data_IF_544702524648
#
_entry.id   IF_544702524648
#
_cell.length_a   1.000
_cell.length_b   1.000
_cell.length_c   1.000
_cell.angle_alpha   90.00
_cell.angle_beta   90.00
_cell.angle_gamma   90.00
#
_symmetry.space_group_name_H-M   'P 1'
#
loop_
_entity.id
_entity.type
_entity.pdbx_description
1 polymer ?
#
# COMPACT_ATOMS: atom_id res chain seq x y z
N UNK A 1 -5.02 30.32 -1.34
CA UNK A 1 -5.40 29.29 -2.37
C UNK A 1 -5.61 27.92 -1.46
N UNK A 2 -6.37 27.26 -1.13
CA UNK A 2 -6.78 26.06 -0.75
C UNK A 2 -5.32 25.37 -1.43
N UNK A 3 -4.43 24.36 -0.85
CA UNK A 3 -3.64 23.56 -1.66
C UNK A 3 -4.37 22.20 -2.39
N UNK A 4 -4.02 22.37 -3.70
CA UNK A 4 -4.52 20.82 -4.11
C UNK A 4 -4.36 19.37 -3.06
N UNK A 5 -3.36 19.43 -3.17
CA UNK A 5 -2.79 17.31 -2.18
C UNK A 5 -2.49 17.67 -0.22
N UNK A 6 -2.95 16.86 -0.05
CA UNK A 6 -2.28 16.44 1.11
C UNK A 6 -1.92 14.94 1.43
N UNK A 7 -0.26 14.76 1.17
CA UNK A 7 -0.20 13.65 0.96
C UNK A 7 0.88 12.82 2.74
N UNK A 8 -0.38 12.04 2.80
CA UNK A 8 0.78 11.54 4.69
C UNK A 8 1.08 10.54 4.03
N UNK A 9 2.21 10.29 4.48
CA UNK A 9 2.99 8.99 4.86
C UNK A 9 3.40 9.04 6.39
N UNK A 10 3.20 7.42 6.92
CA UNK A 10 3.46 7.00 8.13
C UNK A 10 4.23 5.99 8.23
N UNK A 11 5.88 6.72 9.19
CA UNK A 11 6.79 5.83 8.97
C UNK A 11 7.42 5.25 9.95
N UNK A 12 7.42 3.83 9.63
CA UNK A 12 7.91 3.11 11.27
C UNK A 12 9.32 1.73 11.19
N UNK A 13 10.51 2.24 11.12
CA UNK A 13 11.35 1.35 11.19
C UNK A 13 11.83 1.23 9.81
N UNK A 14 11.61 1.97 8.93
CA UNK A 14 12.37 1.87 7.46
C UNK A 14 12.66 3.03 7.18
N UNK A 15 13.87 3.74 7.38
CA UNK A 15 14.67 4.72 7.21
C UNK A 15 14.60 5.05 5.42
N UNK A 16 15.63 4.04 5.06
CA UNK A 16 16.12 4.35 3.13
C UNK A 16 14.36 3.74 2.61
N UNK A 17 13.12 3.18 3.03
CA UNK A 17 12.67 2.94 2.18
C UNK A 17 11.04 4.23 2.32
N UNK A 18 11.42 4.96 3.24
CA UNK A 18 10.70 6.10 3.03
C UNK A 18 11.51 7.52 2.67
N UNK A 19 12.75 7.61 2.70
CA UNK A 19 13.69 8.38 1.63
C UNK A 19 13.34 8.16 0.36
N UNK A 20 13.02 6.49 -0.21
CA UNK A 20 12.82 6.47 -1.88
C UNK A 20 11.73 7.26 -2.01
N UNK A 21 10.90 6.56 -1.05
CA UNK A 21 9.38 7.38 -1.39
C UNK A 21 9.15 8.56 -2.10
N UNK A 22 9.85 9.23 -0.17
CA UNK A 22 9.96 10.94 -0.61
C UNK A 22 10.69 11.37 -1.90
N UNK A 23 11.61 10.78 -2.38
CA UNK A 23 12.21 11.44 -3.67
C UNK A 23 11.37 11.15 -4.94
N UNK A 24 10.55 10.37 -4.79
CA UNK A 24 9.68 9.57 -5.84
C UNK A 24 8.28 10.89 -5.65
N UNK A 25 8.04 10.70 -4.81
CA UNK A 25 6.94 11.85 -4.56
C UNK A 25 7.59 13.22 -5.02
N UNK A 26 8.29 13.28 -4.57
CA UNK A 26 9.46 14.77 -5.18
C UNK A 26 9.29 15.04 -6.71
N UNK A 27 9.15 14.06 -7.39
CA UNK A 27 9.42 13.86 -9.10
C UNK A 27 7.86 14.41 -8.88
N UNK A 28 7.18 13.37 -8.63
CA UNK A 28 5.66 13.32 -9.06
C UNK A 28 4.74 14.65 -8.53
N UNK A 29 5.17 15.31 -7.40
CA UNK A 29 4.22 16.80 -7.04
C UNK A 29 5.30 18.07 -8.08
N UNK A 30 5.60 18.18 -8.46
CA UNK A 30 6.43 18.85 -9.17
C UNK A 30 5.53 20.43 -10.13
N UNK A 31 4.18 19.42 -10.42
CA UNK A 31 3.39 20.47 -10.86
C UNK A 31 2.41 20.19 -10.41
N UNK A 32 1.71 20.19 -8.70
CA UNK A 32 1.08 20.14 -7.86
C UNK A 32 1.18 20.53 -6.52
N UNK A 33 0.56 21.41 -6.14
CA UNK A 33 0.62 22.36 -5.16
C UNK A 33 0.44 21.54 -3.64
N UNK A 34 1.18 20.34 -3.50
CA UNK A 34 1.04 19.56 -2.74
C UNK A 34 1.70 20.28 -1.26
N UNK A 35 1.01 19.62 0.03
CA UNK A 35 1.81 19.68 1.21
C UNK A 35 1.92 18.18 1.75
N UNK A 36 3.16 17.68 1.82
CA UNK A 36 3.72 16.04 2.30
C UNK A 36 4.25 16.46 3.80
N UNK A 37 3.51 15.11 4.63
CA UNK A 37 3.81 15.16 6.22
C UNK A 37 4.38 13.46 6.23
N UNK A 38 4.64 13.40 7.24
CA UNK A 38 5.64 12.30 7.61
C UNK A 38 5.72 12.15 8.77
N UNK A 39 4.81 11.27 9.24
CA UNK A 39 4.48 10.88 10.90
C UNK A 39 5.10 9.91 11.09
N UNK A 40 6.74 9.66 11.66
CA UNK A 40 6.98 8.88 12.34
C UNK A 40 6.58 8.27 13.74
N UNK A 41 6.28 7.03 13.55
CA UNK A 41 5.66 6.38 14.82
C UNK A 41 6.70 5.22 15.47
N UNK A 42 7.37 6.37 16.41
CA UNK A 42 8.42 6.34 16.83
C UNK A 42 9.67 5.17 16.62
N UNK A 43 10.27 5.50 15.24
CA UNK A 43 11.20 4.19 14.64
C UNK A 43 11.98 4.24 15.65
N UNK A 44 12.89 5.26 16.35
CA UNK A 44 14.16 5.22 16.91
C UNK A 44 15.42 4.31 16.30
N UNK A 45 15.33 4.68 14.78
CA UNK A 45 16.30 3.53 14.15
C UNK A 45 17.16 5.40 13.20
N UNK A 46 16.89 6.33 13.53
CA UNK A 46 18.06 7.58 12.64
C UNK A 46 16.39 7.67 11.51
N UNK A 47 15.49 7.07 11.83
CA UNK A 47 14.84 8.02 10.39
C UNK A 47 14.49 9.40 10.76
N UNK A 48 14.36 9.90 11.61
CA UNK A 48 13.79 11.23 12.05
C UNK A 48 14.95 11.99 11.44
N UNK A 49 16.02 12.08 11.65
CA UNK A 49 17.35 13.11 11.75
C UNK A 49 17.22 12.70 10.19
N UNK A 50 17.24 11.76 9.51
CA UNK A 50 17.75 11.37 8.22
C UNK A 50 16.65 12.02 7.49
N UNK A 51 15.15 12.52 7.87
CA UNK A 51 14.16 12.56 7.00
C UNK A 51 14.31 14.52 7.48
N UNK A 52 14.61 14.58 8.50
CA UNK A 52 14.90 16.41 8.71
C UNK A 52 15.79 16.84 7.79
N UNK A 53 16.94 16.36 7.88
CA UNK A 53 18.67 16.53 7.14
C UNK A 53 18.00 16.60 5.76
N UNK A 54 17.43 15.59 5.19
CA UNK A 54 17.80 15.46 3.46
C UNK A 54 16.04 15.90 2.68
N UNK A 55 14.75 16.35 3.58
CA UNK A 55 13.57 15.90 3.46
C UNK A 55 12.86 17.39 4.11
N UNK A 56 13.59 18.74 3.92
CA UNK A 56 13.45 19.53 4.81
C UNK A 56 12.01 20.33 4.16
N UNK A 57 11.73 20.20 3.17
CA UNK A 57 10.36 20.44 2.79
C UNK A 57 9.47 19.91 3.33
N UNK A 58 9.71 18.48 3.47
CA UNK A 58 8.33 17.80 4.31
C UNK A 58 8.03 18.40 5.49
N UNK A 59 6.96 18.41 5.98
CA UNK A 59 6.38 18.40 7.98
C UNK A 59 6.63 17.00 8.37
N UNK A 60 7.22 16.99 9.64
CA UNK A 60 7.87 15.73 10.28
C UNK A 60 6.98 16.01 11.46
N UNK A 61 6.14 14.80 11.28
CA UNK A 61 5.58 14.47 13.32
C UNK A 61 6.05 13.51 13.95
N UNK A 62 7.00 13.47 15.28
CA UNK A 62 7.82 12.16 15.35
C UNK A 62 7.18 11.94 16.75
N UNK A 63 6.03 10.76 16.70
CA UNK A 63 5.14 10.59 17.96
C UNK A 63 6.48 9.50 18.67
N UNK A 64 5.79 9.69 20.23
CA UNK A 64 7.08 9.50 21.34
C UNK A 64 6.64 7.27 21.56
N UNK A 65 5.26 7.56 20.72
CA UNK A 65 4.94 5.92 20.63
C UNK A 65 4.59 5.38 19.36
N UNK A 66 4.85 4.27 19.19
CA UNK A 66 3.87 3.39 18.02
C UNK A 66 2.05 3.62 18.12
N UNK A 67 1.19 4.93 17.85
CA UNK A 67 0.12 4.61 18.15
C UNK A 67 -0.86 3.94 17.03
N UNK A 68 -0.08 3.06 15.65
CA UNK A 68 -0.82 2.91 14.61
C UNK A 68 -0.85 3.69 13.58
N UNK A 69 -1.48 3.38 12.42
CA UNK A 69 -1.80 3.58 11.30
C UNK A 69 -2.87 4.82 11.01
N UNK A 70 -4.11 4.30 11.60
CA UNK A 70 -5.53 5.36 11.91
C UNK A 70 -4.94 6.30 12.61
N UNK A 71 -4.62 6.06 13.68
CA UNK A 71 -4.39 7.53 14.65
C UNK A 71 -3.09 8.49 13.99
N UNK A 72 -2.59 7.53 13.77
CA UNK A 72 -0.99 8.74 12.84
C UNK A 72 -0.98 9.83 11.90
N UNK A 73 -1.98 8.77 10.67
CA UNK A 73 -3.34 9.36 9.50
C UNK A 73 -3.92 10.91 9.79
N UNK A 74 -4.40 9.99 10.93
CA UNK A 74 -5.67 11.53 11.28
C UNK A 74 -5.15 12.40 12.47
N UNK A 75 -3.95 12.68 12.50
CA UNK A 75 -3.05 13.70 13.33
C UNK A 75 -3.15 14.84 11.89
N UNK A 76 -2.56 14.23 10.94
CA UNK A 76 -2.42 15.11 9.53
C UNK A 76 -3.40 15.28 9.20
N UNK A 77 -4.43 14.20 8.61
CA UNK A 77 -5.71 14.57 7.67
C UNK A 77 -6.58 15.84 8.75
N UNK A 78 -7.25 15.82 9.89
CA UNK A 78 -7.71 16.58 10.91
C UNK A 78 -7.45 17.57 10.54
N UNK A 79 -6.04 18.14 10.26
CA UNK A 79 -6.06 19.70 10.45
C UNK A 79 -5.08 20.64 8.92
N UNK A 80 -5.62 19.83 7.91
CA UNK A 80 -5.02 19.66 6.90
C UNK A 80 -6.47 20.26 6.26
N UNK A 81 -6.33 20.73 4.88
CA UNK A 81 -7.48 21.06 3.98
C UNK A 81 -7.44 20.97 2.63
N UNK A 82 -6.25 20.28 1.67
CA UNK A 82 -6.31 20.59 0.62
C UNK A 82 -7.83 19.50 0.10
N UNK A 83 -7.66 20.08 -1.34
CA UNK A 83 -9.13 19.25 -2.09
C UNK A 83 -9.19 17.87 -2.05
N UNK A 84 -8.12 17.12 -1.68
CA UNK A 84 -7.38 15.68 -2.01
C UNK A 84 -6.76 15.54 -1.10
N UNK A 85 -6.82 13.86 -0.64
CA UNK A 85 -5.52 13.55 0.57
C UNK A 85 -5.29 12.38 0.16
N UNK A 86 -3.86 11.70 0.18
CA UNK A 86 -3.68 10.67 -0.06
C UNK A 86 -2.62 10.12 1.10
N UNK A 87 -3.17 9.04 1.29
CA UNK A 87 -2.59 7.61 1.94
C UNK A 87 -1.54 6.92 1.20
N UNK A 88 -0.48 6.87 1.41
CA UNK A 88 1.35 6.89 1.13
C UNK A 88 1.88 5.78 1.73
N UNK A 89 2.28 4.63 1.64
CA UNK A 89 2.69 3.65 2.45
C UNK A 89 4.52 4.14 2.27
N UNK A 90 5.28 4.42 3.60
CA UNK A 90 6.91 4.73 3.44
C UNK A 90 7.64 3.64 2.38
N UNK A 91 6.86 2.40 2.29
CA UNK A 91 7.81 1.42 1.27
C UNK A 91 7.34 1.17 -0.75
N UNK A 92 6.85 2.20 -0.65
CA UNK A 92 5.78 2.24 -2.12
C UNK A 92 6.94 3.42 -3.07
N UNK A 93 6.79 3.03 -4.12
CA UNK A 93 7.79 4.25 -5.21
C UNK A 93 6.60 4.66 -6.37
N UNK A 94 6.55 5.75 -6.57
CA UNK A 94 5.41 6.59 -7.27
C UNK A 94 5.88 6.72 -8.75
N UNK A 95 5.34 6.90 -9.83
CA UNK A 95 5.86 7.95 -10.68
C UNK A 95 5.75 9.27 -11.15
N UNK A 96 6.00 10.06 -11.79
CA UNK A 96 5.94 11.36 -11.79
C UNK A 96 4.19 11.59 -12.54
N UNK A 97 4.16 10.74 -13.24
CA UNK A 97 2.43 10.60 -13.83
C UNK A 97 1.73 10.36 -12.87
N UNK A 98 2.42 9.94 -11.69
CA UNK A 98 0.89 9.14 -10.91
C UNK A 98 -0.14 10.13 -10.19
N UNK A 99 0.08 10.98 -9.71
CA UNK A 99 -0.59 12.19 -8.90
C UNK A 99 -1.23 12.89 -9.88
N UNK A 100 -0.55 13.35 -10.88
CA UNK A 100 -1.71 13.85 -12.24
C UNK A 100 -2.65 13.65 -12.54
N UNK A 101 -3.10 12.07 -12.94
CA UNK A 101 -3.75 11.37 -13.28
C UNK A 101 -4.64 10.94 -12.39
N UNK A 102 -4.30 10.75 -11.42
CA UNK A 102 -5.30 10.64 -9.76
C UNK A 102 -6.05 12.05 -9.88
N UNK A 103 -5.58 13.17 -10.05
CA UNK A 103 -6.29 14.40 -9.87
C UNK A 103 -6.76 14.64 -11.26
N UNK A 104 -6.33 14.35 -12.19
CA UNK A 104 -7.21 14.50 -13.68
C UNK A 104 -8.21 13.75 -13.64
N UNK A 105 -8.38 12.15 -13.00
CA UNK A 105 -9.33 11.15 -12.75
C UNK A 105 -10.83 11.68 -11.80
N UNK A 106 -9.94 12.43 -10.91
CA UNK A 106 -10.76 12.77 -9.61
C UNK A 106 -12.16 13.90 -9.68
N UNK A 107 -11.23 14.79 -11.41
CA UNK A 107 -11.95 15.83 -11.26
C UNK A 107 -12.94 15.74 -12.48
N UNK A 108 -12.73 14.29 -13.26
CA UNK A 108 -13.69 13.93 -14.14
C UNK A 108 -14.69 13.11 -13.67
N UNK A 109 -14.71 12.54 -12.90
CA UNK A 109 -15.34 11.63 -11.56
C UNK A 109 -16.32 12.06 -10.39
N UNK A 110 -17.08 12.84 -10.17
CA UNK A 110 -17.25 13.64 -9.16
C UNK A 110 -18.13 12.71 -7.85
N UNK A 111 -18.82 11.67 -8.41
CA UNK A 111 -19.18 10.79 -7.80
C UNK A 111 -17.50 9.81 -6.89
N UNK A 112 -16.77 9.64 -7.29
CA UNK A 112 -15.31 8.69 -6.79
C UNK A 112 -15.19 10.02 -5.39
N UNK A 113 -15.33 8.86 -4.68
CA UNK A 113 -14.52 9.32 -3.34
C UNK A 113 -13.36 9.21 -2.74
N UNK A 114 -13.02 7.98 -3.86
CA UNK A 114 -11.18 7.30 -3.19
C UNK A 114 -11.12 6.63 -4.59
N UNK A 115 -9.63 6.51 -4.94
CA UNK A 115 -9.66 5.71 -5.73
C UNK A 115 -7.96 4.91 -5.35
N UNK A 116 -7.88 3.93 -5.66
CA UNK A 116 -6.59 2.90 -5.88
C UNK A 116 -5.91 2.68 -7.37
N UNK A 117 -4.60 2.35 -6.88
CA UNK A 117 -3.87 1.98 -8.53
C UNK A 117 -3.13 1.00 -8.09
N UNK A 118 -2.46 0.20 -9.55
CA UNK A 118 -2.35 -0.95 -9.95
C UNK A 118 -0.60 -0.81 -8.85
N UNK A 119 -1.11 -1.62 -7.34
CA UNK A 119 0.61 -1.99 -7.04
C UNK A 119 1.06 -2.83 -7.55
N UNK A 120 2.21 -3.05 -7.44
CA UNK A 120 3.13 -4.77 -8.35
C UNK A 120 4.46 -4.77 -7.08
N UNK A 121 4.49 -5.70 -6.76
CA UNK A 121 5.99 -6.09 -6.41
C UNK A 121 7.00 -5.69 -7.32
N UNK A 122 8.23 -5.84 -6.69
CA UNK A 122 9.92 -6.31 -7.42
C UNK A 122 9.90 -6.82 -8.34
N UNK A 123 9.12 -7.65 -8.93
CA UNK A 123 8.90 -8.32 -9.55
C UNK A 123 7.79 -8.41 -11.03
N UNK A 124 7.10 -7.14 -10.83
CA UNK A 124 6.36 -6.65 -11.30
C UNK A 124 5.08 -7.02 -11.56
N UNK A 125 4.72 -8.41 -10.19
CA UNK A 125 3.76 -9.34 -10.03
C UNK A 125 2.49 -8.56 -9.79
N UNK A 126 1.34 -8.17 -10.10
CA UNK A 126 0.47 -7.29 -9.41
C UNK A 126 0.16 -7.97 -8.05
N UNK A 127 -0.33 -7.08 -7.53
CA UNK A 127 -0.48 -7.63 -5.84
C UNK A 127 -2.19 -7.09 -5.68
N UNK A 128 -2.42 -8.34 -5.43
CA UNK A 128 -4.43 -8.50 -5.05
C UNK A 128 -4.98 -7.39 -4.36
N UNK A 129 -4.23 -6.48 -3.31
CA UNK A 129 -4.89 -5.60 -2.90
C UNK A 129 -4.92 -4.36 -3.73
N UNK A 130 -5.01 -4.53 -4.97
CA UNK A 130 -4.75 -3.12 -5.19
C UNK A 130 -6.13 -2.68 -5.85
N UNK A 131 -7.05 -3.94 -5.78
CA UNK A 131 -8.73 -3.94 -5.96
C UNK A 131 -9.20 -5.14 -5.10
N UNK A 132 -10.40 -4.71 -4.06
CA UNK A 132 -10.92 -5.46 -3.63
C UNK A 132 -12.19 -5.69 -4.17
N UNK A 133 -13.26 -6.95 -3.49
CA UNK A 133 -14.54 -6.30 -3.13
C UNK A 133 -15.46 -5.95 -2.34
N UNK A 134 -16.77 -6.11 -2.04
CA UNK A 134 -17.46 -5.82 -0.86
C UNK A 134 -17.62 -7.01 -0.02
N UNK A 135 -16.69 -6.75 1.50
CA UNK A 135 -16.81 -7.99 2.58
C UNK A 135 -17.94 -8.36 3.30
N UNK A 136 -18.94 -8.98 2.43
CA UNK A 136 -19.90 -9.88 2.54
C UNK A 136 -19.75 -11.01 3.36
N UNK A 137 -20.24 -11.59 4.01
CA UNK A 137 -20.05 -12.65 4.83
C UNK A 137 -19.86 -14.17 3.92
N UNK A 138 -20.38 -13.95 2.89
CA UNK A 138 -20.01 -15.04 1.50
C UNK A 138 -19.08 -15.19 1.26
N UNK A 139 -18.65 -13.66 0.68
CA UNK A 139 -17.15 -12.96 0.13
C UNK A 139 -15.57 -13.57 1.48
N UNK A 140 -16.39 -13.25 2.33
CA UNK A 140 -15.24 -13.63 4.04
C UNK A 140 -15.45 -14.90 3.55
N UNK A 141 -16.37 -15.79 4.16
CA UNK A 141 -16.24 -17.56 3.16
C UNK A 141 -15.64 -17.57 2.48
N UNK A 142 -15.55 -17.32 0.95
CA UNK A 142 -14.60 -17.86 -0.04
C UNK A 142 -13.23 -17.35 0.61
N UNK A 143 -13.09 -16.61 0.56
CA UNK A 143 -11.47 -15.86 0.51
C UNK A 143 -10.99 -16.82 2.24
N UNK A 144 -11.29 -17.19 3.20
CA UNK A 144 -10.98 -18.22 4.25
C UNK A 144 -11.31 -19.36 4.20
N UNK A 145 -11.74 -20.20 2.95
CA UNK A 145 -12.08 -21.84 2.48
C UNK A 145 -10.90 -21.81 1.70
N UNK A 146 -10.53 -20.37 1.18
CA UNK A 146 -9.64 -20.82 -0.28
C UNK A 146 -10.47 -21.20 -1.51
N UNK A 147 -11.48 -21.25 -1.23
CA UNK A 147 -12.43 -21.34 -2.87
C UNK A 147 -12.64 -20.12 -3.40
N UNK A 148 -11.87 -19.04 -3.30
CA UNK A 148 -11.92 -18.28 -4.62
C UNK A 148 -10.45 -18.62 -5.31
N UNK A 149 -9.01 -18.99 -4.84
CA UNK A 149 -7.96 -19.62 -5.55
C UNK A 149 -8.91 -20.99 -6.11
N UNK A 150 -9.39 -21.60 -6.15
CA UNK A 150 -10.32 -22.84 -6.62
C UNK A 150 -10.48 -22.14 -8.08
N UNK A 151 -11.28 -21.40 -8.08
CA UNK A 151 -12.06 -20.05 -8.98
C UNK A 151 -11.65 -18.66 -9.72
N UNK A 152 -10.44 -18.56 -9.52
CA UNK A 152 -9.78 -17.62 -9.70
C UNK A 152 -10.18 -15.94 -10.65
N UNK A 153 -10.94 -16.57 -11.41
CA UNK A 153 -11.53 -15.65 -12.62
C UNK A 153 -13.27 -15.83 -12.50
N UNK A 154 -13.46 -16.70 -11.60
CA UNK A 154 -15.00 -16.17 -10.97
C UNK A 154 -15.28 -14.83 -10.49
N UNK A 155 -16.65 -14.60 -11.02
CA UNK A 155 -17.24 -13.25 -9.97
C UNK A 155 -17.93 -13.62 -8.88
N UNK A 156 -18.16 -14.81 -8.69
CA UNK A 156 -18.83 -15.42 -7.31
C UNK A 156 -17.62 -15.82 -6.34
N UNK A 157 -16.89 -16.48 -6.76
CA UNK A 157 -16.27 -17.30 -5.86
C UNK A 157 -14.41 -16.15 -5.48
N UNK A 158 -14.23 -15.60 -6.54
CA UNK A 158 -12.82 -14.83 -6.35
C UNK A 158 -13.42 -13.01 -6.31
N UNK A 159 -14.57 -13.13 -5.85
CA UNK A 159 -15.19 -11.56 -5.11
C UNK A 159 -14.36 -10.57 -4.47
N UNK A 160 -13.19 -10.95 -3.48
CA UNK A 160 -12.63 -10.57 -2.77
C UNK A 160 -11.81 -9.96 -3.46
N UNK A 161 -11.04 -10.26 -4.31
CA UNK A 161 -10.21 -9.84 -5.04
C UNK A 161 -10.34 -9.43 -6.43
N UNK A 162 -11.43 -9.70 -6.72
CA UNK A 162 -12.69 -9.21 -8.09
C UNK A 162 -11.29 -9.73 -9.29
N UNK A 163 -11.09 -10.96 -9.18
CA UNK A 163 -10.22 -11.88 -10.57
C UNK A 163 -10.66 -11.95 -11.07
N UNK A 164 -12.17 -11.75 -11.49
CA UNK A 164 -12.51 -11.94 -12.71
C UNK A 164 -12.83 -10.63 -13.87
N UNK A 165 -11.96 -9.39 -13.45
CA UNK A 165 -11.90 -8.34 -13.42
C UNK A 165 -10.69 -7.81 -14.27
N UNK A 166 -10.21 -7.56 -14.99
CA UNK A 166 -9.08 -7.11 -16.14
C UNK A 166 -8.40 -5.97 -14.86
N UNK A 167 -7.00 -6.39 -14.74
CA UNK A 167 -5.83 -5.44 -14.38
C UNK A 167 -5.38 -4.14 -15.15
N UNK A 168 -5.71 -3.90 -16.47
CA UNK A 168 -5.49 -2.81 -17.04
C UNK A 168 -7.15 -2.41 -17.55
N UNK A 169 -7.49 -2.51 -16.52
CA UNK A 169 -8.94 -1.43 -17.56
C UNK A 169 -9.26 -0.58 -15.92
N UNK A 170 -10.07 0.42 -15.95
CA UNK A 170 -10.50 1.44 -14.97
C UNK A 170 -11.92 0.65 -14.26
N UNK A 171 -11.89 0.49 -12.91
CA UNK A 171 -13.32 -0.09 -12.69
C UNK A 171 -13.48 0.36 -10.78
N UNK A 172 -14.84 -0.23 -11.04
CA UNK A 172 -14.73 0.55 -9.22
C UNK A 172 -14.39 -0.99 -8.38
N UNK A 173 -13.96 -0.39 -7.33
CA UNK A 173 -13.12 -0.83 -6.26
C UNK A 173 -13.80 -0.56 -5.05
N UNK A 174 -14.60 -1.21 -4.66
CA UNK A 174 -15.37 -0.95 -3.75
C UNK A 174 -14.64 -0.70 -2.01
N UNK A 175 -13.34 -1.70 -2.39
CA UNK A 175 -12.51 -1.76 -0.83
C UNK A 175 -11.17 -1.31 -1.30
N UNK A 176 -10.55 -0.26 -0.73
CA UNK A 176 -9.10 -0.08 -1.67
C UNK A 176 -7.83 -0.53 -0.76
N UNK A 177 -6.91 -0.12 -0.29
CA UNK A 177 -5.25 -0.68 0.23
C UNK A 177 -4.89 0.78 0.71
N UNK A 178 -4.95 0.89 2.24
CA UNK A 178 -4.13 2.15 2.60
C UNK A 178 -2.77 2.42 2.43
N UNK A 179 -2.12 1.37 1.31
CA UNK A 179 -1.03 1.39 0.73
C UNK A 179 -1.11 2.12 -0.24
N UNK A 180 -2.10 2.57 -1.10
CA UNK A 180 -2.18 4.31 -1.71
C UNK A 180 -3.60 4.33 -1.60
N UNK A 181 -4.49 5.18 -1.27
CA UNK A 181 -5.45 5.60 -1.19
C UNK A 181 -5.97 7.09 -1.26
N UNK A 182 -5.87 7.46 -2.70
CA UNK A 182 -6.49 8.71 -3.06
C UNK A 182 -7.97 9.01 -3.00
N UNK A 183 -7.75 10.38 -1.73
CA UNK A 183 -9.37 10.67 -1.55
C UNK A 183 -9.88 12.06 -1.76
N UNK A 184 -10.78 12.04 -2.57
CA UNK A 184 -12.10 13.68 -2.06
C UNK A 184 -12.00 13.87 -0.46
N UNK A 185 -11.44 15.33 -0.38
CA UNK A 185 -11.58 16.07 0.95
C UNK A 185 -13.01 15.24 1.66
N UNK A 186 -13.99 16.31 0.52
CA UNK A 186 -15.38 15.84 1.38
C UNK A 186 -15.85 14.21 1.81
N UNK A 187 -15.57 13.57 0.60
CA UNK A 187 -16.12 12.50 0.85
C UNK A 187 -15.18 11.62 2.09
N UNK A 188 -14.06 12.22 2.71
CA UNK A 188 -13.05 11.70 4.13
C UNK A 188 -13.64 12.11 5.17
N UNK A 189 -14.42 13.50 4.89
CA UNK A 189 -14.96 13.99 6.31
C UNK A 189 -16.33 13.31 6.66
N UNK A 190 -16.99 13.24 5.18
CA UNK A 190 -18.38 12.67 5.37
C UNK A 190 -18.43 11.14 5.81
N UNK A 191 -17.08 10.43 5.62
CA UNK A 191 -16.54 9.04 6.18
C UNK A 191 -16.34 9.20 7.96
N UNK A 192 -16.00 10.36 7.88
CA UNK A 192 -15.33 10.91 9.50
C UNK A 192 -14.31 10.02 9.41
N UNK A 193 -13.31 10.29 8.67
CA UNK A 193 -11.80 9.99 8.66
C UNK A 193 -11.50 8.40 9.03
N UNK A 194 -10.31 7.97 9.51
CA UNK A 194 -10.07 6.57 9.70
C UNK A 194 -10.28 6.50 11.31
N UNK A 195 -10.63 4.81 11.39
CA UNK A 195 -11.81 4.53 12.62
C UNK A 195 -10.67 4.26 13.76
N UNK A 196 -10.10 5.41 14.48
CA UNK A 196 -8.67 5.25 15.14
C UNK A 196 -9.17 4.15 16.17
N UNK A 197 -10.10 3.04 16.24
CA UNK A 197 -10.02 2.27 16.99
C UNK A 197 -8.96 0.89 16.17
N UNK A 198 -8.83 1.14 15.18
CA UNK A 198 -7.85 -0.15 14.46
C UNK A 198 -6.80 0.65 14.48
N UNK A 199 -5.60 -0.36 15.04
CA UNK A 199 -4.51 0.09 15.29
C UNK A 199 -3.54 0.11 13.78
N UNK A 200 -4.15 -0.93 13.24
CA UNK A 200 -3.50 -1.77 11.80
C UNK A 200 -3.96 -2.71 11.45
N UNK A 201 -4.49 -2.63 9.74
CA UNK A 201 -5.61 -3.65 9.09
C UNK A 201 -6.57 -3.12 9.34
N UNK A 202 -7.42 -3.03 8.36
CA UNK A 202 -8.98 -3.15 8.42
C UNK A 202 -9.22 -1.60 8.51
N UNK A 203 -8.47 -0.46 8.83
CA UNK A 203 -9.05 0.97 8.67
C UNK A 203 -9.08 1.47 7.43
N UNK A 204 -8.13 1.04 6.25
CA UNK A 204 -8.65 0.70 4.80
C UNK A 204 -9.82 0.23 4.18
N UNK A 205 -10.31 -1.24 4.62
CA UNK A 205 -11.67 -1.54 4.59
C UNK A 205 -12.87 -0.79 5.41
N UNK A 206 -12.60 -0.27 6.36
CA UNK A 206 -13.64 0.17 7.06
C UNK A 206 -13.74 1.69 6.51
N UNK A 207 -12.70 2.70 5.80
CA UNK A 207 -12.66 3.90 5.43
C UNK A 207 -13.41 3.56 3.98
N UNK A 208 -12.94 2.51 3.34
CA UNK A 208 -13.34 2.60 1.98
C UNK A 208 -14.90 1.85 2.36
N UNK A 209 -15.14 1.33 2.81
CA UNK A 209 -16.48 0.97 3.38
C UNK A 209 -17.81 2.43 3.86
N UNK A 210 -17.00 2.82 4.47
CA UNK A 210 -18.18 4.51 5.20
C UNK A 210 -17.70 5.06 3.65
N UNK A 211 -16.65 5.77 3.01
CA UNK A 211 -17.25 6.35 1.71
C UNK A 211 -18.38 5.70 1.21
N UNK A 212 -18.49 4.16 0.56
CA UNK A 212 -19.52 3.29 -0.17
C UNK A 212 -20.66 4.39 0.29
N UNK A 213 -20.71 3.79 1.61
CA UNK A 213 -22.24 4.16 2.92
C UNK A 213 -23.08 5.91 2.65
N UNK A 214 -21.73 6.81 2.53
CA UNK A 214 -22.45 8.28 1.77
C UNK A 214 -22.19 8.40 0.36
N UNK A 215 -22.64 7.57 -0.35
CA UNK A 215 -23.01 7.66 -1.62
C UNK A 215 -21.79 7.74 -2.72
N UNK A 216 -21.11 7.99 -2.03
CA UNK A 216 -19.95 7.86 -3.35
C UNK A 216 -19.10 6.39 -3.55
N UNK A 217 -18.54 6.81 -4.68
CA UNK A 217 -17.61 5.37 -5.38
C UNK A 217 -16.52 5.09 -5.22
N UNK A 218 -15.97 4.35 -4.79
CA UNK A 218 -14.35 3.79 -5.01
C UNK A 218 -13.95 3.09 -6.06
N UNK A 219 -12.33 3.48 -7.02
CA UNK A 219 -12.28 3.31 -8.11
C UNK A 219 -10.73 3.04 -8.01
N UNK A 220 -10.71 1.62 -9.29
CA UNK A 220 -9.23 1.55 -9.27
C UNK A 220 -8.44 1.44 -10.84
N UNK A 221 -7.51 2.43 -10.86
CA UNK A 221 -7.05 2.78 -11.90
C UNK A 221 -5.93 1.74 -12.38
N UNK A 222 -5.58 1.48 -13.70
CA UNK A 222 -4.15 0.80 -13.95
C UNK A 222 -3.23 1.70 -13.91
N UNK A 223 -2.66 2.45 -13.12
CA UNK A 223 -1.63 2.80 -12.91
C UNK A 223 -0.58 2.63 -12.16
N UNK A 224 0.86 2.21 -12.46
CA UNK A 224 2.06 1.22 -11.95
C UNK A 224 2.56 1.83 -10.69
N UNK A 225 2.41 1.47 -9.69
CA UNK A 225 3.33 1.74 -8.43
C UNK A 225 4.15 0.65 -7.93
N UNK A 226 5.06 0.81 -7.48
CA UNK A 226 5.92 -0.23 -6.96
C UNK A 226 5.74 -0.46 -5.54
N UNK A 227 5.29 -1.07 -4.57
CA UNK A 227 5.07 -1.54 -3.56
C UNK A 227 5.74 -2.70 -2.40
N UNK A 228 7.20 -2.23 -1.81
CA UNK A 228 8.20 -3.62 -1.57
C UNK A 228 7.36 -4.80 -1.07
N UNK A 229 6.29 -4.02 0.08
CA UNK A 229 5.26 -5.15 0.75
C UNK A 229 5.68 -5.57 2.25
N UNK A 230 5.26 -5.23 3.26
CA UNK A 230 5.46 -5.31 4.51
C UNK A 230 6.92 -5.67 5.32
N UNK A 231 7.75 -3.98 4.68
CA UNK A 231 9.17 -3.81 5.14
C UNK A 231 8.77 -3.49 6.48
N UNK A 232 8.16 -2.65 6.76
CA UNK A 232 7.68 -2.07 8.18
C UNK A 232 6.95 -3.00 9.65
N UNK A 233 6.69 -4.19 8.68
CA UNK A 233 5.99 -5.10 9.28
C UNK A 233 6.89 -6.25 9.69
N UNK A 234 8.11 -6.52 8.85
CA UNK A 234 9.16 -6.90 9.17
C UNK A 234 10.29 -6.83 9.97
N UNK A 235 10.26 -5.08 10.06
CA UNK A 235 11.11 -4.62 11.44
C UNK A 235 10.43 -4.59 12.87
N UNK A 236 9.24 -5.11 12.96
CA UNK A 236 8.43 -5.20 13.87
C UNK A 236 9.70 -6.53 15.19
N UNK A 237 9.59 -6.28 16.16
CA UNK A 237 10.06 -6.97 17.53
C UNK A 237 8.81 -7.77 17.81
N UNK A 238 7.46 -7.61 17.97
CA UNK A 238 6.02 -7.94 18.12
C UNK A 238 5.39 -8.80 17.20
N UNK A 239 5.67 -9.73 16.82
CA UNK A 239 4.39 -10.34 15.77
C UNK A 239 3.13 -10.58 16.52
N UNK A 240 2.99 -11.22 17.58
CA UNK A 240 2.14 -11.29 18.05
C UNK A 240 0.97 -9.84 18.20
N UNK A 241 1.31 -8.31 18.59
CA UNK A 241 0.41 -7.33 18.36
C UNK A 241 0.15 -7.01 17.24
N UNK A 242 0.73 -7.47 16.06
CA UNK A 242 0.34 -7.37 14.93
C UNK A 242 -1.11 -8.65 14.28
N UNK A 243 -1.02 -9.93 14.57
CA UNK A 243 -1.27 -10.81 14.25
C UNK A 243 -3.26 -10.39 15.53
N UNK A 244 -2.73 -10.05 16.26
CA UNK A 244 -3.81 -9.54 17.25
C UNK A 244 -4.22 -8.16 16.71
N UNK A 245 -3.65 -7.23 16.14
CA UNK A 245 -4.32 -6.31 15.00
C UNK A 245 -5.29 -6.86 14.15
N UNK A 246 -4.33 -7.52 13.14
CA UNK A 246 -5.51 -8.35 12.34
C UNK A 246 -6.91 -8.77 12.98
N UNK A 247 -6.84 -9.89 13.46
CA UNK A 247 -7.81 -10.75 14.32
C UNK A 247 -8.89 -9.36 14.73
N UNK A 248 -8.35 -8.37 15.41
CA UNK A 248 -9.37 -7.66 16.01
C UNK A 248 -9.68 -6.42 14.95
N UNK A 249 -9.11 -6.42 14.06
CA UNK A 249 -10.07 -5.28 13.02
C UNK A 249 -11.08 -6.46 12.23
N UNK A 250 -10.48 -7.50 12.12
CA UNK A 250 -12.21 -8.18 11.63
C UNK A 250 -13.25 -8.49 12.51
N UNK A 251 -13.15 -8.21 13.64
CA UNK A 251 -14.33 -8.36 15.01
C UNK A 251 -14.71 -6.77 15.08
N UNK A 252 -14.30 -5.93 14.99
CA UNK A 252 -14.62 -4.31 14.51
C UNK A 252 -15.23 -3.73 13.58
N UNK A 253 -14.47 -4.23 12.35
CA UNK A 253 -15.36 -4.40 10.73
C UNK A 253 -16.89 -5.18 10.89
N UNK A 254 -16.84 -5.86 11.24
CA UNK A 254 -18.05 -7.22 11.81
C UNK A 254 -19.12 -6.84 12.57
N UNK A 255 -18.34 -5.83 13.89
CA UNK A 255 -19.26 -5.65 15.17
C UNK A 255 -19.98 -4.28 14.17
N UNK A 256 -19.07 -3.53 13.64
CA UNK A 256 -19.57 -1.94 12.94
C UNK A 256 -20.79 -2.02 11.87
N UNK A 257 -21.14 -3.12 11.17
CA UNK A 257 -21.22 -3.59 9.54
C UNK A 257 -22.56 -4.24 9.27
N UNK A 258 -22.31 -5.28 10.06
CA UNK A 258 -23.10 -6.63 10.44
C UNK A 258 -23.61 -6.91 11.34
N UNK A 259 -25.34 -6.46 11.65
CA UNK A 259 -26.04 -7.37 12.74
C UNK A 259 -26.17 -8.47 12.57
N UNK A 260 -25.44 -9.27 12.84
CA UNK A 260 -25.38 -10.68 12.86
C UNK A 260 -25.91 -11.12 13.80
N UNK A 261 -26.62 -12.04 13.86
CA UNK A 261 -27.26 -12.99 14.89
C UNK A 261 -26.32 -13.74 16.01
N UNK A 262 -26.31 -13.62 17.35
CA UNK A 262 -25.55 -14.51 18.08
C UNK A 262 -24.66 -15.41 17.41
N UNK A 263 -25.25 -16.49 17.21
CA UNK A 263 -24.65 -18.00 16.26
C UNK A 263 -23.82 -16.96 15.20
N UNK A 264 -23.67 -16.68 14.08
CA UNK A 264 -22.86 -15.98 13.39
C UNK A 264 -21.88 -15.23 13.86
N UNK A 265 -21.72 -13.92 15.18
CA UNK A 265 -20.93 -13.60 15.68
C UNK A 265 -19.93 -14.49 16.11
N UNK A 266 -20.82 -15.50 17.02
CA UNK A 266 -19.36 -17.06 17.58
C UNK A 266 -19.17 -17.75 16.46
N UNK A 267 -19.29 -18.10 15.18
CA UNK A 267 -18.74 -19.01 14.07
C UNK A 267 -17.96 -18.22 13.43
N UNK A 268 -17.81 -16.72 13.14
CA UNK A 268 -16.68 -15.99 12.83
C UNK A 268 -15.69 -15.72 13.86
N UNK A 269 -15.84 -15.73 15.44
CA UNK A 269 -14.87 -15.90 15.89
C UNK A 269 -14.13 -17.19 16.32
N UNK A 270 -14.89 -17.97 16.17
CA UNK A 270 -14.30 -19.65 16.04
C UNK A 270 -13.63 -19.37 14.68
N UNK A 271 -13.80 -19.10 13.38
CA UNK A 271 -12.73 -19.01 12.17
C UNK A 271 -11.72 -18.08 12.28
N UNK A 272 -12.00 -16.92 12.59
CA UNK A 272 -10.59 -16.34 13.75
C UNK A 272 -9.80 -16.85 14.22
N UNK A 273 -10.19 -17.46 15.10
CA UNK A 273 -9.44 -18.27 16.19
C UNK A 273 -8.86 -19.50 15.35
N UNK A 274 -9.54 -20.12 14.90
CA UNK A 274 -8.63 -21.43 14.10
C UNK A 274 -7.62 -20.69 12.89
N UNK A 275 -7.86 -19.76 12.34
CA UNK A 275 -7.13 -19.28 11.08
C UNK A 275 -5.68 -18.25 12.15
N UNK A 276 -6.19 -17.74 13.66
CA UNK A 276 -4.48 -17.32 14.47
C UNK A 276 -3.88 -18.79 14.85
N UNK A 277 -4.92 -19.67 14.93
CA UNK A 277 -3.83 -21.08 15.19
C UNK A 277 -3.19 -21.48 14.03
N UNK A 278 -3.42 -20.83 13.11
CA UNK A 278 -2.69 -21.74 11.53
C UNK A 278 -1.87 -20.70 11.12
N UNK A 279 -1.91 -19.36 11.18
CA UNK A 279 -0.98 -18.27 11.08
C UNK A 279 0.19 -18.56 12.24
N UNK A 280 0.02 -18.75 12.90
CA UNK A 280 1.36 -18.98 13.80
C UNK A 280 2.01 -19.66 13.86
N UNK A 281 2.20 -20.53 12.62
CA UNK A 281 2.50 -21.62 11.93
C UNK A 281 3.54 -21.34 11.01
N UNK A 282 3.70 -19.85 10.67
CA UNK A 282 3.97 -19.84 9.37
C UNK A 282 5.22 -18.98 8.81
N UNK A 283 5.32 -18.33 10.15
CA UNK A 283 6.47 -17.13 10.07
C UNK A 283 7.58 -18.06 9.89
N UNK A 284 8.50 -18.03 8.47
CA UNK A 284 9.60 -18.48 7.85
C UNK A 284 9.92 -17.08 7.70
N UNK A 285 11.08 -16.99 8.93
CA UNK A 285 12.34 -15.95 8.41
C UNK A 285 13.03 -16.47 6.53
N UNK A 286 12.23 -15.05 6.18
CA UNK A 286 13.21 -14.96 4.70
C UNK A 286 14.77 -15.44 5.09
N UNK A 287 15.37 -15.87 4.58
CA UNK A 287 16.86 -15.49 5.05
C UNK A 287 17.58 -14.92 3.41
N UNK A 288 18.07 -13.75 4.43
CA UNK A 288 19.08 -12.87 3.51
C UNK A 288 20.49 -13.97 2.62
N UNK A 289 19.60 -14.39 1.28
CA UNK A 289 21.00 -14.88 0.45
C UNK A 289 22.00 -14.08 0.41
N UNK A 290 23.21 -14.47 0.09
CA UNK A 290 24.57 -13.65 -0.07
C UNK A 290 24.18 -13.81 -1.86
N UNK A 291 23.73 -12.23 -2.48
CA UNK A 291 23.46 -13.08 -4.11
C UNK A 291 24.32 -11.80 -4.33
N UNK A 292 24.52 -12.17 -5.81
CA UNK A 292 25.51 -11.22 -6.93
C UNK A 292 24.51 -10.86 -7.99
N UNK A 293 23.72 -9.58 -8.09
CA UNK A 293 23.27 -9.08 -8.41
C UNK A 293 23.68 -9.07 -10.23
N UNK A 294 22.91 -9.08 -11.24
CA UNK A 294 22.79 -8.56 -12.28
C UNK A 294 23.06 -7.35 -12.15
N UNK A 295 24.69 -6.08 -12.32
CA UNK A 295 24.62 -4.78 -12.60
C UNK A 295 23.92 -4.31 -13.80
N UNK A 296 22.70 -3.80 -14.16
CA UNK A 296 22.62 -3.14 -15.37
C UNK A 296 22.49 -1.59 -15.28
N UNK A 297 22.89 -1.15 -16.68
CA UNK A 297 22.74 0.40 -16.23
C UNK A 297 21.90 1.09 -17.38
N UNK A 298 21.67 0.08 -18.76
CA UNK A 298 20.75 0.11 -19.54
C UNK A 298 20.95 -1.24 -20.22
N UNK A 299 19.56 -1.52 -20.21
CA UNK A 299 19.19 -3.15 -21.13
C UNK A 299 18.64 -3.00 -22.38
N UNK A 300 18.59 -3.23 -23.53
CA UNK A 300 17.85 -3.41 -24.23
C UNK A 300 16.86 -4.55 -24.36
N UNK A 301 15.54 -4.67 -24.92
CA UNK A 301 14.39 -5.43 -24.03
C UNK A 301 15.11 -7.21 -24.78
N UNK A 302 15.77 -7.09 -25.24
CA UNK A 302 16.43 -8.65 -25.77
C UNK A 302 17.13 -9.07 -24.84
N UNK A 303 18.10 -7.70 -24.03
CA UNK A 303 19.00 -8.25 -22.27
C UNK A 303 18.03 -8.58 -21.86
N UNK A 304 17.08 -7.81 -21.26
CA UNK A 304 15.96 -8.18 -20.07
C UNK A 304 15.39 -9.86 -20.46
N UNK A 305 15.22 -9.95 -21.85
CA UNK A 305 14.77 -11.25 -21.98
C UNK A 305 15.50 -12.27 -21.87
N UNK A 306 16.84 -11.98 -21.76
CA UNK A 306 18.03 -13.41 -21.34
C UNK A 306 18.01 -13.66 -20.43
N UNK A 307 17.67 -12.47 -19.52
CA UNK A 307 18.00 -12.59 -17.91
C UNK A 307 17.06 -13.89 -17.22
N UNK A 308 18.00 -14.70 -16.73
CA UNK A 308 17.55 -15.98 -15.99
C UNK A 308 16.53 -16.14 -15.12
N UNK A 309 15.20 -16.68 -14.46
CA UNK A 309 14.30 -16.72 -13.57
C UNK A 309 14.63 -16.98 -12.51
N UNK A 310 14.66 -16.15 -11.25
CA UNK A 310 15.28 -16.54 -10.24
C UNK A 310 16.40 -15.21 -9.84
N UNK A 311 17.02 -14.68 -11.12
CA UNK A 311 18.29 -13.55 -11.40
C UNK A 311 17.49 -12.45 -10.28
N UNK A 312 18.57 -12.10 -9.62
CA UNK A 312 18.54 -10.46 -9.29
C UNK A 312 18.78 -9.21 -10.09
N UNK A 313 18.27 -8.17 -10.90
CA UNK A 313 18.49 -7.36 -11.30
C UNK A 313 18.51 -6.11 -10.76
N UNK A 314 19.96 -5.60 -10.38
CA UNK A 314 20.10 -4.19 -9.71
C UNK A 314 19.93 -2.78 -10.71
N UNK A 315 19.39 -2.09 -10.74
CA UNK A 315 19.50 -1.47 -11.12
C UNK A 315 19.71 -0.32 -10.67
N UNK A 316 20.71 0.99 -11.16
CA UNK A 316 21.27 2.26 -10.94
C UNK A 316 19.74 3.19 -11.12
N UNK A 317 19.70 3.83 -9.83
CA UNK A 317 18.15 4.68 -9.99
C UNK A 317 18.59 6.21 -10.90
N UNK A 318 19.62 6.31 -11.24
CA UNK A 318 19.62 8.08 -11.46
C UNK A 318 19.41 7.81 -13.56
N UNK A 319 19.59 6.30 -13.31
CA UNK A 319 19.24 6.38 -15.52
C UNK A 319 17.94 6.66 -15.64
N UNK A 320 17.06 5.98 -14.93
CA UNK A 320 15.22 6.04 -15.07
C UNK A 320 14.88 7.50 -14.53
N UNK A 321 13.75 7.77 -15.32
CA UNK A 321 12.38 8.11 -14.33
C UNK A 321 11.73 7.39 -13.64
N UNK A 322 11.26 7.54 -12.69
CA UNK A 322 9.90 6.66 -11.65
C UNK A 322 8.99 6.07 -12.73
N UNK A 323 8.87 6.52 -13.83
CA UNK A 323 7.66 5.86 -14.96
C UNK A 323 8.51 5.18 -15.93
N UNK A 324 9.72 5.27 -16.40
CA UNK A 324 10.21 4.39 -16.93
C UNK A 324 10.79 3.07 -15.66
N UNK A 325 11.03 3.09 -14.65
CA UNK A 325 11.33 2.20 -13.59
C UNK A 325 10.27 1.41 -13.56
N UNK A 326 8.78 2.32 -13.44
CA UNK A 326 7.82 1.33 -13.02
C UNK A 326 7.66 0.67 -14.10
N UNK A 327 7.34 0.87 -15.61
CA UNK A 327 7.18 0.39 -17.32
C UNK A 327 8.17 -1.21 -16.79
N UNK A 328 9.39 -0.65 -16.40
CA UNK A 328 10.78 -1.64 -16.94
C UNK A 328 10.27 -2.90 -15.91
N UNK A 329 9.69 -2.65 -14.28
CA UNK A 329 9.63 -3.69 -13.53
C UNK A 329 8.62 -4.26 -13.78
N UNK A 330 7.33 -3.70 -14.54
CA UNK A 330 6.58 -4.40 -14.86
C UNK A 330 6.17 -4.90 -16.14
N UNK A 331 7.00 -4.90 -16.99
CA UNK A 331 7.52 -5.68 -18.14
C UNK A 331 8.02 -6.87 -17.85
N UNK A 332 8.90 -7.26 -16.67
CA UNK A 332 9.12 -8.47 -16.11
C UNK A 332 7.96 -9.12 -15.26
N UNK A 333 6.73 -8.75 -15.46
CA UNK A 333 5.84 -9.87 -14.65
C UNK A 333 5.83 -11.12 -15.19
N UNK A 334 5.87 -12.43 -14.71
CA UNK A 334 5.40 -13.69 -14.53
C UNK A 334 7.30 -14.36 -14.96
N UNK A 335 8.75 -13.19 -15.31
CA UNK A 335 9.67 -13.69 -15.76
C UNK A 335 10.35 -14.33 -14.62
N UNK A 336 9.65 -14.08 -13.49
CA UNK A 336 10.78 -14.57 -12.29
C UNK A 336 12.19 -14.09 -12.00
N UNK A 337 12.07 -12.64 -12.37
CA UNK A 337 13.36 -11.84 -11.99
C UNK A 337 13.05 -10.46 -11.06
N UNK A 338 13.82 -10.37 -10.24
CA UNK A 338 13.74 -9.75 -8.86
C UNK A 338 14.44 -8.24 -9.42
N UNK A 339 13.91 -7.44 -9.31
CA UNK A 339 14.47 -5.63 -9.36
C UNK A 339 15.03 -5.25 -7.90
N UNK A 340 16.26 -4.69 -7.88
CA UNK A 340 16.73 -4.27 -6.69
C UNK A 340 17.56 -3.25 -7.44
N UNK A 341 16.90 -2.07 -6.34
CA UNK A 341 17.37 -0.56 -6.99
C UNK A 341 18.30 0.31 -5.94
N UNK A 342 19.29 0.31 -6.85
CA UNK A 342 20.40 1.16 -6.05
C UNK A 342 20.28 2.22 -6.06
N UNK A 343 20.41 3.23 -5.06
CA UNK A 343 20.62 4.72 -4.80
C UNK A 343 21.57 5.30 -4.53
N UNK A 344 21.96 5.84 -5.66
CA UNK A 344 23.97 6.02 -5.55
C UNK A 344 24.03 7.53 -4.64
N UNK A 345 22.78 7.89 -4.38
CA UNK A 345 22.96 9.10 -3.12
C UNK A 345 22.96 8.77 -1.47
N UNK A 346 22.38 7.39 -1.44
CA UNK A 346 22.56 7.10 -0.39
C UNK A 346 23.31 5.70 -0.27
N UNK A 347 23.88 5.47 -1.21
CA UNK A 347 24.92 4.01 -1.46
C UNK A 347 24.60 2.71 -1.12
N UNK A 348 23.12 2.77 -1.34
CA UNK A 348 22.12 1.47 -0.73
C UNK A 348 21.61 0.75 -1.58
N UNK A 349 21.59 -0.30 -1.94
CA UNK A 349 20.69 -1.19 -2.76
C UNK A 349 19.32 -1.49 -2.06
N UNK A 350 18.01 -1.08 -2.17
CA UNK A 350 16.61 -1.33 -1.87
C UNK A 350 16.12 -2.73 -2.37
N UNK A 351 14.93 -3.34 -2.09
CA UNK A 351 14.64 -4.68 -2.84
C UNK A 351 13.75 -5.50 -1.39
N UNK A 352 12.88 -6.58 -1.71
CA UNK A 352 12.40 -7.20 -0.72
C UNK A 352 12.78 -7.65 0.30
N UNK A 353 12.78 -7.32 1.82
CA UNK A 353 13.27 -8.15 2.45
C UNK A 353 14.50 -7.05 2.85
N UNK A 354 14.55 -5.94 2.39
CA UNK A 354 15.12 -4.99 3.03
C UNK A 354 16.62 -4.03 2.22
N UNK A 355 17.53 -3.70 2.95
CA UNK A 355 18.85 -2.91 2.60
C UNK A 355 19.56 -4.33 2.24
N UNK A 356 20.21 -4.31 1.13
CA UNK A 356 21.31 -5.19 0.65
C UNK A 356 22.95 -4.09 0.79
N UNK A 357 23.92 -5.03 0.87
CA UNK A 357 25.18 -4.53 0.99
C UNK A 357 26.10 -4.72 -0.33
#
# INVERSE_FOLDING_TARGET
>A
MAKDLTIVIVNYKVPHFVAQCLDSVAKAITSIDAEVWVVDNASGDGSVDLLRERFPWCNIVANSDNIGFARANNQVLKKTYSEYALLLNPDTLIGESTLKECISFMENHRDAGALGVRMMNAQGSFLPESKRGEVTPFVAFCKITGLGNLFPKSSLFNRYYLGHLSNEVVCEAPILSGAFMFMRREALQEANYLDERYFMYGEDIDLSYSILKRGYKNYYLPIPILHYKGESESASANPDRYLGAFYGAMELFYNKYHKGSWLSRRLMRWAVLLQKKRGKKTLIKRKKENLTPIIATHLSQEELDSIPAGSFLQIERAFYSYDELLDLIRSLEGRGVTVLIYDENRSVTLGPGGVYS
#
